data_IF_317647072308
#
_entry.id   IF_317647072308
#
_cell.length_a   1.000
_cell.length_b   1.000
_cell.length_c   1.000
_cell.angle_alpha   90.00
_cell.angle_beta   90.00
_cell.angle_gamma   90.00
#
_symmetry.space_group_name_H-M   'P 1'
#
loop_
_entity.id
_entity.type
_entity.pdbx_description
1 polymer ?
#
# COMPACT_ATOMS: atom_id res chain seq x y z
N UNK A 1 -4.29 12.35 5.41
CA UNK A 1 -3.72 12.82 4.23
C UNK A 1 -4.85 12.16 3.71
N UNK A 2 -5.11 12.24 1.73
CA UNK A 2 -5.90 11.70 0.99
C UNK A 2 -5.22 10.62 0.48
N UNK A 3 -6.12 9.44 0.66
CA UNK A 3 -5.37 8.09 -0.17
C UNK A 3 -6.39 7.65 -1.41
N UNK A 4 -5.44 7.19 -2.46
CA UNK A 4 -6.49 6.45 -3.61
C UNK A 4 -6.19 5.36 -3.26
N UNK A 5 -7.52 4.54 -3.43
CA UNK A 5 -7.69 3.35 -3.13
C UNK A 5 -7.54 2.20 -4.46
N UNK A 6 -6.27 1.52 -4.91
CA UNK A 6 -6.16 0.64 -6.52
C UNK A 6 -6.99 -0.35 -6.33
N UNK A 7 -6.29 -1.48 -4.79
CA UNK A 7 -6.41 -2.49 -4.51
C UNK A 7 -7.56 -2.71 -3.50
N UNK A 8 -8.95 -3.09 -3.45
CA UNK A 8 -9.16 -3.60 -2.26
C UNK A 8 -8.85 -4.72 -1.77
N UNK A 9 -8.85 -4.78 -0.11
CA UNK A 9 -8.30 -6.06 0.55
C UNK A 9 -8.98 -7.68 -0.05
N UNK A 10 -8.45 -8.27 -0.16
CA UNK A 10 -8.86 -9.55 -0.59
C UNK A 10 -9.49 -10.10 -1.93
N UNK A 11 -8.69 -8.84 -2.82
CA UNK A 11 -8.74 -9.12 -4.32
C UNK A 11 -7.40 -9.47 -4.80
N UNK A 12 -7.09 -10.45 -6.20
CA UNK A 12 -6.00 -10.01 -6.47
C UNK A 12 -5.57 -9.28 -7.89
N UNK A 13 -6.29 -8.82 -8.51
CA UNK A 13 -5.61 -8.19 -9.34
C UNK A 13 -5.29 -6.98 -8.90
N UNK A 14 -3.36 -7.04 -9.73
CA UNK A 14 -2.38 -5.59 -9.44
C UNK A 14 -3.45 -4.52 -9.78
N UNK A 15 -4.00 -3.14 -9.46
CA UNK A 15 -3.95 -2.50 -9.94
C UNK A 15 -3.63 -1.13 -9.54
N UNK A 16 -3.02 -0.58 -10.44
CA UNK A 16 -2.21 1.17 -10.48
C UNK A 16 -2.84 1.84 -11.32
N UNK A 17 -2.43 3.66 -10.45
CA UNK A 17 -2.79 4.92 -11.11
C UNK A 17 -1.17 4.68 -12.02
N UNK A 18 -2.00 5.12 -14.11
CA UNK A 18 -1.74 4.81 -14.92
C UNK A 18 -0.61 6.17 -15.16
N UNK A 19 0.75 5.91 -14.71
CA UNK A 19 1.51 7.04 -14.87
C UNK A 19 1.87 7.49 -16.49
N UNK A 20 1.55 6.71 -17.49
CA UNK A 20 1.68 7.44 -18.80
C UNK A 20 0.44 7.81 -19.55
N UNK A 21 -1.09 7.56 -18.83
CA UNK A 21 -2.03 8.07 -19.05
C UNK A 21 -2.42 9.08 -19.22
N UNK A 22 -3.41 10.51 -20.17
CA UNK A 22 -3.69 11.52 -19.50
C UNK A 22 -4.94 11.49 -18.33
N UNK A 23 -4.80 12.07 -17.48
CA UNK A 23 -5.63 11.85 -16.25
C UNK A 23 -5.61 10.78 -15.46
N UNK A 24 -4.23 9.71 -15.77
CA UNK A 24 -4.07 8.97 -14.70
C UNK A 24 -4.82 7.93 -14.46
N UNK A 25 -5.73 7.23 -14.60
CA UNK A 25 -6.67 6.08 -15.04
C UNK A 25 -6.11 5.21 -14.13
N UNK A 26 -7.16 4.45 -12.87
CA UNK A 26 -6.53 3.17 -12.32
C UNK A 26 -6.51 2.11 -12.98
N UNK A 27 -5.50 0.91 -13.91
CA UNK A 27 -5.66 0.37 -14.49
C UNK A 27 -5.09 -1.25 -14.49
N UNK A 28 -5.67 -2.20 -14.65
CA UNK A 28 -4.80 -3.29 -14.28
C UNK A 28 -3.21 -3.32 -15.03
N UNK A 29 -2.26 -3.97 -13.67
CA UNK A 29 -0.76 -4.20 -14.25
C UNK A 29 -0.89 -5.23 -15.82
N UNK A 30 -0.31 -5.23 -16.84
CA UNK A 30 0.22 -6.50 -17.79
C UNK A 30 1.66 -6.32 -17.45
N UNK A 31 1.85 -7.90 -17.55
CA UNK A 31 2.66 -8.36 -17.04
C UNK A 31 3.21 -9.98 -18.72
N UNK A 32 3.92 -9.65 -19.03
CA UNK A 32 3.87 -10.79 -20.66
C UNK A 32 2.84 -10.33 -20.91
N UNK A 33 2.30 -9.92 -21.28
CA UNK A 33 1.23 -9.42 -22.15
C UNK A 33 -0.28 -10.03 -21.61
N UNK A 34 0.01 -10.42 -20.21
CA UNK A 34 -1.38 -10.49 -19.62
C UNK A 34 -1.08 -10.08 -18.49
N UNK A 35 -2.96 -9.92 -18.11
CA UNK A 35 -3.04 -9.16 -16.86
C UNK A 35 -2.54 -10.05 -15.71
N UNK A 36 -2.00 -8.87 -14.95
CA UNK A 36 -1.34 -9.40 -13.46
C UNK A 36 -1.65 -9.06 -12.40
N UNK A 37 -1.73 -10.74 -11.34
CA UNK A 37 -2.71 -10.97 -10.92
C UNK A 37 -1.69 -11.24 -9.47
N UNK A 38 -2.02 -10.74 -7.99
CA UNK A 38 -0.99 -11.54 -6.96
C UNK A 38 -1.00 -12.77 -6.65
N UNK A 39 -0.23 -13.59 -6.31
CA UNK A 39 -0.71 -14.93 -5.79
C UNK A 39 -1.58 -14.89 -4.39
N UNK A 40 -1.83 -15.95 -3.93
CA UNK A 40 -2.74 -16.08 -2.83
C UNK A 40 -1.08 -17.23 -2.25
N UNK A 41 -0.38 -16.62 -1.05
CA UNK A 41 0.76 -17.10 -0.27
C UNK A 41 0.16 -17.34 1.28
N UNK A 42 0.07 -18.74 1.64
CA UNK A 42 -0.53 -19.42 2.90
C UNK A 42 -0.30 -18.49 3.87
N UNK A 43 -0.81 -18.00 4.89
CA UNK A 43 -2.43 -17.88 4.74
C UNK A 43 -2.99 -16.92 4.31
N UNK A 44 -2.26 -15.83 3.46
CA UNK A 44 -2.83 -14.65 3.18
C UNK A 44 -3.86 -15.42 1.92
N UNK A 45 -4.90 -14.40 1.57
CA UNK A 45 -5.67 -14.06 0.66
C UNK A 45 -5.09 -12.63 -0.25
N UNK A 46 -5.07 -12.47 -1.37
CA UNK A 46 -4.63 -11.44 -1.58
C UNK A 46 -3.72 -10.34 -1.25
N UNK A 47 -4.34 -9.05 -1.64
CA UNK A 47 -3.78 -8.24 -0.57
C UNK A 47 -4.45 -7.99 0.68
N UNK A 48 -3.86 -8.48 1.57
CA UNK A 48 -4.57 -8.08 3.32
C UNK A 48 -4.55 -6.57 3.86
N UNK A 49 -5.06 -5.66 3.00
CA UNK A 49 -4.81 -4.67 3.30
C UNK A 49 -6.07 -3.77 2.01
N UNK A 50 -6.52 -2.61 2.38
CA UNK A 50 -6.78 -1.67 1.10
C UNK A 50 -5.20 -1.42 0.58
N UNK A 51 -4.90 -1.19 -0.73
CA UNK A 51 -4.22 -0.76 -0.84
C UNK A 51 -4.34 0.16 -1.98
N UNK A 52 -3.36 1.31 -1.87
CA UNK A 52 -3.08 2.05 -3.02
C UNK A 52 -1.87 3.16 -2.34
N UNK A 53 -1.77 4.67 -3.24
CA UNK A 53 -1.22 5.63 -2.87
C UNK A 53 -1.67 6.82 -2.54
N UNK A 54 -0.59 7.56 -1.90
CA UNK A 54 -0.66 8.98 -1.88
C UNK A 54 -0.98 10.31 -3.26
N UNK A 55 -1.39 10.89 -3.63
CA UNK A 55 -1.68 11.56 -4.96
C UNK A 55 -0.70 12.52 -4.49
N UNK A 56 -0.09 13.21 -5.01
CA UNK A 56 1.01 14.54 -5.34
C UNK A 56 2.37 13.86 -4.83
N UNK A 57 2.80 12.83 -4.19
CA UNK A 57 3.70 12.03 -4.54
C UNK A 57 4.64 11.24 -5.07
N UNK A 58 5.79 11.16 -5.05
CA UNK A 58 6.72 10.78 -5.66
C UNK A 58 8.36 10.24 -4.99
N UNK A 59 8.35 9.03 -5.44
CA UNK A 59 9.75 8.15 -4.83
C UNK A 59 10.58 8.50 -6.21
N UNK A 60 11.41 9.40 -6.35
CA UNK A 60 12.44 9.80 -7.17
C UNK A 60 13.62 8.81 -7.43
N UNK A 61 13.27 8.10 -8.80
CA UNK A 61 14.28 7.10 -9.04
C UNK A 61 15.78 7.96 -9.01
N UNK A 62 15.87 8.82 -9.40
CA UNK A 62 17.51 9.95 -8.94
C UNK A 62 17.88 10.09 -7.96
N UNK A 63 17.14 10.09 -6.77
CA UNK A 63 17.41 10.33 -5.41
C UNK A 63 17.82 8.44 -5.06
N UNK A 64 18.90 9.16 -4.02
CA UNK A 64 18.91 7.22 -2.83
C UNK A 64 18.73 7.69 -1.78
N UNK A 65 17.72 6.84 -1.07
CA UNK A 65 17.18 7.19 0.06
C UNK A 65 18.39 7.16 1.25
N UNK A 66 18.88 7.43 2.39
CA UNK A 66 19.93 7.16 3.21
C UNK A 66 19.45 6.40 3.86
N UNK A 67 18.60 5.63 4.35
CA UNK A 67 18.15 4.65 5.01
C UNK A 67 17.73 3.23 4.54
N UNK A 68 17.58 3.24 3.09
CA UNK A 68 17.44 1.83 2.55
C UNK A 68 19.12 1.79 1.49
N UNK A 69 19.62 2.83 1.65
CA UNK A 69 20.88 3.31 0.29
C UNK A 69 20.19 2.63 -0.60
N UNK A 70 18.90 2.67 -1.19
CA UNK A 70 18.27 2.35 -2.79
C UNK A 70 17.30 3.56 -3.55
N UNK A 71 17.45 3.53 -4.74
CA UNK A 71 16.97 4.86 -5.73
C UNK A 71 15.21 4.63 -5.32
N UNK A 72 14.55 5.35 -5.43
CA UNK A 72 12.86 5.59 -5.20
C UNK A 72 12.49 4.57 -6.77
N UNK A 73 11.22 3.95 -6.69
CA UNK A 73 10.47 2.73 -7.54
C UNK A 73 9.70 3.84 -9.03
N UNK A 74 10.23 5.14 -8.72
CA UNK A 74 9.20 6.12 -9.53
C UNK A 74 7.93 6.48 -10.07
N UNK A 75 7.14 5.50 -8.69
CA UNK A 75 5.78 5.57 -8.49
C UNK A 75 5.46 6.35 -6.86
N UNK A 76 3.96 7.01 -7.09
CA UNK A 76 3.93 7.76 -5.60
C UNK A 76 4.13 6.90 -4.69
N UNK A 77 4.06 7.37 -3.57
CA UNK A 77 4.02 6.61 -2.32
C UNK A 77 2.55 5.85 -1.98
N UNK A 78 3.14 4.50 -1.56
CA UNK A 78 2.01 3.34 -1.03
C UNK A 78 1.76 3.79 0.09
N UNK A 79 0.23 2.87 0.10
CA UNK A 79 -0.30 3.29 1.73
C UNK A 79 -1.41 1.89 1.83
N UNK A 80 -0.71 1.03 2.65
CA UNK A 80 -1.65 0.31 3.30
C UNK A 80 -2.42 0.69 4.32
N UNK A 81 -3.79 0.51 3.82
CA UNK A 81 -5.11 1.15 4.92
C UNK A 81 -5.64 -0.13 5.88
N UNK A 82 -5.42 -0.59 6.85
CA UNK A 82 -5.80 -1.02 7.92
C UNK A 82 -7.57 -0.99 8.44
N UNK A 83 -8.50 -0.32 7.99
CA UNK A 83 -9.36 -0.49 8.92
C UNK A 83 -10.72 -1.26 8.42
N UNK A 84 -11.67 -1.50 8.99
CA UNK A 84 -12.72 -2.74 9.17
C UNK A 84 -13.23 -2.84 7.59
N UNK A 85 -13.71 -1.94 7.16
CA UNK A 85 -13.77 -1.61 5.74
C UNK A 85 -13.44 -2.02 4.40
N UNK A 86 -13.79 -3.01 3.36
CA UNK A 86 -13.32 -3.30 2.20
C UNK A 86 -13.74 -1.96 1.79
N UNK A 87 -12.89 -1.50 1.17
CA UNK A 87 -12.61 0.01 0.13
C UNK A 87 -13.15 -0.36 -1.23
N UNK A 88 -14.18 0.20 -1.98
CA UNK A 88 -13.68 0.23 -3.70
C UNK A 88 -12.67 1.16 -4.11
N UNK A 89 -12.31 0.27 -5.15
CA UNK A 89 -10.90 0.96 -6.44
C UNK A 89 -11.68 1.86 -6.68
N UNK A 90 -10.44 3.53 -6.65
CA UNK A 90 -11.15 4.46 -6.80
C UNK A 90 -11.30 5.49 -5.76
N UNK A 91 -11.64 4.80 -4.52
CA UNK A 91 -12.33 5.70 -3.34
C UNK A 91 -10.97 6.65 -2.90
N UNK A 92 -11.00 7.22 -2.45
CA UNK A 92 -10.53 8.61 -1.95
C UNK A 92 -11.34 8.56 -0.72
N UNK A 93 -10.17 8.17 0.07
CA UNK A 93 -10.13 7.94 1.68
C UNK A 93 -9.71 9.06 2.54
N UNK A 94 -9.98 9.61 3.70
CA UNK A 94 -9.50 10.30 4.21
C UNK A 94 -8.47 9.68 5.73
N UNK A 95 -7.21 9.49 5.79
CA UNK A 95 -6.31 8.50 6.49
C UNK A 95 -5.95 9.02 7.33
N UNK A 96 -5.57 9.21 8.27
CA UNK A 96 -4.38 8.97 9.43
C UNK A 96 -3.67 8.17 9.41
N UNK A 97 -1.78 8.57 9.15
CA UNK A 97 -0.98 7.82 8.95
C UNK A 97 -0.37 7.97 10.27
N UNK A 98 0.01 6.20 10.47
CA UNK A 98 0.26 5.87 11.99
C UNK A 98 1.78 5.34 11.90
N UNK A 99 2.62 5.08 10.77
CA UNK A 99 3.91 4.58 10.76
C UNK A 99 4.51 4.26 9.41
N UNK A 100 5.54 4.38 9.04
CA UNK A 100 5.77 3.20 7.69
C UNK A 100 6.84 2.09 8.08
N UNK A 101 7.01 1.43 6.87
CA UNK A 101 7.98 0.10 6.30
C UNK A 101 8.69 0.53 5.43
N UNK A 102 10.10 0.38 5.30
CA UNK A 102 10.68 0.74 4.22
C UNK A 102 11.33 -0.39 3.69
N UNK A 103 10.43 -0.86 2.81
CA UNK A 103 10.37 -1.99 1.41
C UNK A 103 11.68 -1.58 0.87
N UNK A 104 12.81 -2.51 0.28
CA UNK A 104 13.71 -2.71 -0.86
C UNK A 104 12.92 -3.44 -1.48
N UNK A 105 12.28 -3.32 -2.81
CA UNK A 105 11.27 -4.13 -4.01
C UNK A 105 12.08 -4.28 -4.81
N UNK A 106 12.84 -5.57 -5.77
CA UNK A 106 13.56 -5.85 -6.84
C UNK A 106 14.74 -4.78 -6.59
N UNK A 107 15.27 -4.49 -5.49
CA UNK A 107 16.78 -3.14 -5.24
C UNK A 107 15.84 -1.60 -5.54
N UNK A 108 14.60 -1.39 -5.38
CA UNK A 108 14.39 0.21 -5.55
C UNK A 108 13.43 -0.12 -3.99
N UNK A 109 13.76 1.32 -3.79
CA UNK A 109 13.06 2.13 -2.14
C UNK A 109 11.55 1.82 -2.63
N UNK A 110 10.78 1.45 -1.82
CA UNK A 110 9.41 1.36 -2.17
C UNK A 110 8.59 1.71 -0.45
N UNK A 111 8.86 2.72 0.30
CA UNK A 111 7.78 3.15 1.40
C UNK A 111 6.46 2.30 1.30
N UNK A 112 6.12 1.80 2.15
CA UNK A 112 4.95 1.77 2.38
C UNK A 112 4.23 2.25 3.58
N UNK A 113 3.69 3.35 3.58
CA UNK A 113 2.63 3.80 4.49
C UNK A 113 1.72 3.23 5.36
N UNK A 114 1.80 2.95 6.69
CA UNK A 114 0.61 2.22 7.15
C UNK A 114 -0.49 3.37 7.90
N UNK A 115 -2.02 3.49 7.59
CA UNK A 115 -2.12 4.16 7.56
C UNK A 115 -3.76 3.75 8.26
N UNK A 116 -5.11 4.22 8.21
CA UNK A 116 -6.15 4.05 8.61
C UNK A 116 -7.38 5.08 8.58
N UNK A 117 -8.42 4.93 7.59
CA UNK A 117 -9.75 5.78 7.54
C UNK A 117 -9.76 6.40 8.47
N UNK A 118 -9.82 7.84 8.91
CA UNK A 118 -10.31 8.89 10.33
C UNK A 118 -11.96 8.24 10.26
N UNK A 119 -12.39 7.24 9.73
CA UNK A 119 -14.36 7.34 9.87
C UNK A 119 -14.23 5.50 10.69
N UNK A 120 -13.19 4.90 10.47
CA UNK A 120 -12.89 3.39 11.37
C UNK A 120 -13.60 3.72 12.92
N UNK A 121 -14.30 2.69 13.29
CA UNK A 121 -14.64 2.81 14.70
C UNK A 121 -13.06 3.24 15.90
N UNK A 122 -11.78 2.10 15.36
CA UNK A 122 -10.52 1.77 15.67
C UNK A 122 -9.83 3.75 15.58
N UNK A 123 -10.11 4.51 14.65
CA UNK A 123 -8.98 5.50 14.42
C UNK A 123 -8.52 6.25 15.62
N UNK A 124 -9.51 6.36 16.65
CA UNK A 124 -9.46 7.40 17.49
C UNK A 124 -8.40 6.65 18.16
N UNK A 125 -8.36 5.44 18.82
CA UNK A 125 -7.89 4.46 19.57
C UNK A 125 -6.04 4.60 18.92
N UNK A 126 -5.81 4.48 17.41
CA UNK A 126 -4.58 4.35 16.76
C UNK A 126 -3.89 5.68 16.59
N UNK A 127 -3.42 5.84 17.05
CA UNK A 127 -2.18 7.17 17.16
C UNK A 127 -0.69 6.99 16.62
N UNK A 128 -0.28 5.62 17.07
CA UNK A 128 0.94 5.27 16.98
C UNK A 128 1.17 3.78 16.38
N UNK A 129 2.36 3.03 15.56
CA UNK A 129 2.41 2.27 14.94
C UNK A 129 2.50 0.94 16.62
N UNK A 130 2.65 1.52 17.51
CA UNK A 130 2.37 0.58 19.14
C UNK A 130 0.95 0.13 19.19
N UNK A 131 -0.08 1.19 19.33
CA UNK A 131 -1.34 0.86 18.73
C UNK A 131 -1.48 -0.01 17.97
N UNK A 132 -1.39 -0.24 16.81
CA UNK A 132 -1.49 -1.47 15.71
C UNK A 132 -1.26 -1.98 16.58
N UNK A 133 -0.24 -3.03 16.82
CA UNK A 133 -0.03 -3.98 17.33
C UNK A 133 -0.64 -4.46 18.78
N UNK A 134 -1.23 -3.25 19.53
CA UNK A 134 -2.48 -3.76 20.82
C UNK A 134 -3.38 -4.01 20.06
N UNK A 135 -3.74 -3.95 18.92
CA UNK A 135 -5.50 -3.36 18.61
C UNK A 135 -5.33 -4.89 17.45
N UNK A 136 -4.54 -4.76 16.77
CA UNK A 136 -4.45 -6.08 15.47
C UNK A 136 -3.02 -6.86 16.27
N UNK A 137 -3.02 -7.73 16.86
CA UNK A 137 -2.14 -8.23 17.08
C UNK A 137 -1.77 -9.22 15.81
N UNK A 138 -0.11 -9.18 15.56
CA UNK A 138 0.41 -10.13 14.20
C UNK A 138 0.25 -9.69 12.77
N UNK A 139 -0.69 -8.36 13.09
CA UNK A 139 -0.94 -7.57 11.42
C UNK A 139 0.55 -7.34 11.08
N UNK A 140 1.30 -6.18 11.56
CA UNK A 140 2.34 -5.71 11.34
C UNK A 140 3.59 -7.03 10.80
N UNK A 141 3.15 -8.40 11.40
CA UNK A 141 4.56 -9.26 11.48
C UNK A 141 3.60 -9.96 10.00
N UNK A 142 2.65 -9.46 9.83
CA UNK A 142 1.91 -10.27 8.36
C UNK A 142 2.03 -9.38 6.82
N UNK A 143 2.19 -8.26 7.60
CA UNK A 143 2.78 -6.94 7.00
C UNK A 143 3.90 -7.58 6.21
N UNK A 144 4.87 -7.34 6.88
CA UNK A 144 6.36 -7.86 6.77
C UNK A 144 6.57 -9.76 6.12
N UNK A 145 6.14 -10.14 6.45
CA UNK A 145 5.91 -11.46 5.40
C UNK A 145 5.38 -11.66 4.09
N UNK A 146 3.80 -10.72 4.03
CA UNK A 146 3.57 -10.43 3.11
C UNK A 146 4.23 -9.83 1.74
N UNK A 147 4.88 -8.90 1.91
CA UNK A 147 6.07 -8.24 1.20
C UNK A 147 7.31 -8.87 0.73
N UNK A 148 7.50 -9.54 1.71
CA UNK A 148 8.43 -10.74 1.47
C UNK A 148 8.07 -12.02 0.49
N UNK A 149 7.01 -12.17 0.27
CA UNK A 149 6.69 -13.56 -0.60
C UNK A 149 6.24 -13.49 -1.65
N UNK A 150 5.56 -12.24 -2.08
CA UNK A 150 4.10 -12.19 -2.65
C UNK A 150 4.76 -12.15 -4.26
#
# INVERSE_FOLDING_TARGET
AHMVVEVPRWTNAKMEISLSEPLNPIKQDVKKGALRYVSNVFPHRGYIWNYGALPQTWEDPRHVDPDTGARGDNDPIDVIEIGERVASRGDVLKVKILGTLALIDEGETDWKLLAIDIRDPLAEQLSDVADVERLFPGLLRATVEWFRLY
#
